data_IF_920225842085
#
_entry.id   IF_920225842085
#
_cell.length_a   1.000
_cell.length_b   1.000
_cell.length_c   1.000
_cell.angle_alpha   90.00
_cell.angle_beta   90.00
_cell.angle_gamma   90.00
#
_symmetry.space_group_name_H-M   'P 1'
#
loop_
_entity.id
_entity.type
_entity.pdbx_description
1 polymer ?
#
# COMPACT_ATOMS: atom_id res chain seq x y z
N UNK A 1 -12.26 7.51 12.07
CA UNK A 1 -11.05 7.44 11.33
C UNK A 1 -11.33 6.78 10.05
N UNK A 2 -11.70 7.86 8.95
CA UNK A 2 -12.00 7.43 7.83
C UNK A 2 -11.12 8.30 6.29
N UNK A 3 -9.67 7.78 7.16
CA UNK A 3 -9.12 8.53 5.57
C UNK A 3 -8.39 6.91 4.70
N UNK A 4 -8.05 6.66 3.41
CA UNK A 4 -7.54 5.73 2.72
C UNK A 4 -6.04 6.45 2.17
N UNK A 5 -4.83 5.93 1.86
CA UNK A 5 -4.50 7.13 0.92
C UNK A 5 -4.73 5.60 -0.88
N UNK A 6 -4.33 5.96 -1.67
CA UNK A 6 -4.70 5.85 -2.55
C UNK A 6 -3.54 5.98 -3.59
N UNK A 7 -3.16 5.31 -4.64
CA UNK A 7 -1.34 5.54 -4.82
C UNK A 7 -1.44 4.28 -5.93
N UNK A 8 -0.38 4.32 -6.70
CA UNK A 8 -0.17 3.14 -7.71
C UNK A 8 1.11 2.65 -7.03
N UNK A 9 1.27 1.61 -7.89
CA UNK A 9 2.88 0.86 -7.34
C UNK A 9 3.57 -0.19 -8.54
N UNK A 10 4.81 -0.08 -8.26
CA UNK A 10 5.75 -0.59 -9.12
C UNK A 10 6.69 -1.87 -8.04
N UNK A 11 7.06 -3.14 -8.22
CA UNK A 11 7.93 -4.04 -7.89
C UNK A 11 8.46 -4.72 -8.71
N UNK A 12 9.94 -3.99 -8.67
CA UNK A 12 10.60 -5.17 -9.24
C UNK A 12 11.45 -6.46 -8.59
N UNK A 13 11.58 -7.34 -8.61
CA UNK A 13 12.01 -8.34 -8.24
C UNK A 13 13.60 -8.92 -8.60
N UNK A 14 14.13 -9.23 -7.73
CA UNK A 14 15.63 -9.76 -7.71
C UNK A 14 16.10 -10.57 -8.44
N UNK A 15 14.91 -11.81 -8.59
CA UNK A 15 15.27 -12.44 -9.51
C UNK A 15 14.04 -12.40 -10.90
N UNK A 16 13.91 -11.45 -11.29
CA UNK A 16 13.21 -10.80 -12.58
C UNK A 16 11.59 -11.24 -12.66
N UNK A 17 11.80 -10.06 -13.32
CA UNK A 17 9.87 -9.65 -13.67
C UNK A 17 9.23 -8.99 -12.66
N UNK A 18 8.15 -8.64 -12.46
CA UNK A 18 8.07 -7.88 -11.54
C UNK A 18 5.89 -7.45 -11.17
N UNK A 19 5.52 -6.89 -10.45
CA UNK A 19 4.44 -6.69 -10.62
C UNK A 19 3.84 -4.99 -10.63
N UNK A 20 2.78 -4.75 -10.83
CA UNK A 20 2.19 -3.15 -11.30
C UNK A 20 0.69 -3.20 -10.72
N UNK A 21 0.18 -2.63 -9.24
CA UNK A 21 -0.73 -2.38 -9.34
C UNK A 21 -1.38 -0.71 -9.23
N UNK A 22 -2.37 -0.55 -9.62
CA UNK A 22 -3.31 1.00 -10.60
C UNK A 22 -4.12 1.62 -9.34
N UNK A 23 -4.46 2.45 -9.03
CA UNK A 23 -5.54 3.20 -8.14
C UNK A 23 -6.04 2.25 -6.86
N UNK A 24 -4.95 1.86 -6.12
CA UNK A 24 -4.83 0.50 -4.67
C UNK A 24 -5.32 1.67 -3.95
N UNK A 25 -5.99 1.31 -3.08
CA UNK A 25 -6.51 1.92 -1.77
C UNK A 25 -6.44 0.84 0.04
N UNK A 26 -5.45 1.64 0.46
CA UNK A 26 -4.95 1.05 1.68
C UNK A 26 -5.71 2.02 3.09
N UNK A 27 -5.88 1.26 3.77
CA UNK A 27 -6.82 1.80 5.00
C UNK A 27 -5.72 2.68 6.27
N UNK A 28 -5.38 3.72 6.53
CA UNK A 28 -4.46 4.66 7.24
C UNK A 28 -4.95 5.17 8.59
N UNK A 29 -4.62 4.72 9.73
CA UNK A 29 -4.14 5.85 10.94
C UNK A 29 -3.40 6.78 10.73
N UNK A 30 -4.53 7.68 10.82
CA UNK A 30 -4.04 9.22 11.05
C UNK A 30 -4.60 9.56 9.14
N UNK A 31 -3.57 11.11 9.50
CA UNK A 31 -3.65 11.82 8.15
C UNK A 31 -2.42 12.10 7.17
N UNK A 32 -1.81 10.98 7.30
CA UNK A 32 -0.32 10.73 6.36
C UNK A 32 0.22 8.89 6.50
N UNK A 33 0.87 8.98 5.51
CA UNK A 33 2.06 7.48 5.80
C UNK A 33 3.07 7.36 4.48
N UNK A 34 4.22 7.52 5.13
CA UNK A 34 5.45 7.58 4.13
C UNK A 34 5.54 6.40 2.97
N UNK A 35 5.92 6.56 1.98
CA UNK A 35 6.22 5.36 0.74
C UNK A 35 6.79 4.30 1.30
N UNK A 36 7.89 4.32 2.30
CA UNK A 36 8.26 3.55 2.93
C UNK A 36 7.57 2.46 3.70
N UNK A 37 6.77 2.82 4.41
CA UNK A 37 5.89 2.64 5.42
C UNK A 37 4.70 1.65 3.96
N UNK A 38 4.21 2.54 3.00
CA UNK A 38 3.43 2.01 1.95
C UNK A 38 3.98 1.04 1.49
N UNK A 39 5.31 1.24 1.54
CA UNK A 39 5.66 -0.25 0.30
C UNK A 39 6.10 -1.40 0.97
N UNK A 40 6.53 -1.17 2.28
CA UNK A 40 6.63 -2.52 3.37
C UNK A 40 4.99 -3.09 3.61
N UNK A 41 3.95 -2.64 3.78
CA UNK A 41 2.57 -2.73 3.98
C UNK A 41 2.14 -3.56 2.61
N UNK A 42 2.50 -3.52 1.51
CA UNK A 42 2.18 -4.32 0.05
C UNK A 42 3.03 -5.29 0.15
N UNK A 43 4.61 -5.52 0.56
CA UNK A 43 5.32 -6.14 0.67
C UNK A 43 4.74 -7.50 1.57
N UNK A 44 4.51 -7.44 2.84
CA UNK A 44 3.78 -7.66 3.72
C UNK A 44 2.59 -8.42 3.70
N UNK A 45 1.39 -7.73 3.30
CA UNK A 45 0.18 -8.29 3.04
C UNK A 45 0.17 -9.34 1.80
N UNK A 46 0.79 -8.43 1.15
CA UNK A 46 1.09 -9.56 -0.24
C UNK A 46 1.91 -10.86 -0.03
N UNK A 47 2.81 -10.78 0.80
CA UNK A 47 3.74 -12.21 1.37
C UNK A 47 4.12 -11.80 -0.19
N UNK A 48 5.13 -11.16 -0.30
CA UNK A 48 6.29 -11.25 -1.74
C UNK A 48 7.16 -11.01 -1.18
N UNK A 49 7.69 -12.04 -2.09
CA UNK A 49 9.44 -12.77 -1.86
C UNK A 49 10.02 -11.88 -2.90
N UNK A 50 11.55 -11.74 -2.45
CA UNK A 50 12.64 -11.46 -3.70
C UNK A 50 12.29 -9.97 -3.96
N UNK A 51 12.08 -9.33 -3.30
CA UNK A 51 11.77 -7.73 -3.59
C UNK A 51 12.84 -7.07 -3.79
N UNK A 52 13.14 -6.45 -4.90
CA UNK A 52 14.21 -5.62 -4.84
C UNK A 52 14.01 -4.19 -5.02
N UNK A 53 13.26 -3.70 -5.40
CA UNK A 53 12.86 -2.17 -5.67
C UNK A 53 11.18 -1.98 -5.53
N UNK A 54 10.64 -1.31 -4.68
CA UNK A 54 9.51 -0.63 -4.58
C UNK A 54 8.82 0.96 -5.10
N UNK A 55 8.13 1.45 -5.84
CA UNK A 55 7.83 2.41 -6.13
C UNK A 55 6.24 3.04 -5.84
N UNK A 56 5.85 3.77 -5.27
CA UNK A 56 5.03 4.33 -4.47
C UNK A 56 4.80 5.55 -5.49
N UNK A 57 3.29 5.77 -6.50
CA UNK A 57 3.15 6.63 -7.58
C UNK A 57 1.68 7.23 -7.22
N UNK A 58 1.36 8.75 -7.90
CA UNK A 58 0.34 9.34 -7.83
C UNK A 58 -0.17 9.20 -5.92
N UNK A 59 0.62 8.73 -5.65
CA UNK A 59 0.27 8.86 -3.55
C UNK A 59 -0.90 9.88 -3.42
N UNK A 60 -2.19 9.83 -2.63
CA UNK A 60 -2.87 10.71 -2.29
C UNK A 60 -3.98 9.98 -0.91
N UNK A 61 -4.29 11.33 -0.23
CA UNK A 61 -4.30 10.68 1.13
C UNK A 61 -6.32 11.33 0.37
N UNK A 62 -7.11 10.06 0.65
CA UNK A 62 -8.68 10.71 0.42
C UNK A 62 -9.43 10.38 1.80
N UNK A 63 -10.50 10.85 2.32
CA UNK A 63 -11.66 10.50 2.75
C UNK A 63 -12.56 9.70 2.73
N UNK A 64 -11.88 8.69 2.81
CA UNK A 64 -13.54 7.46 2.22
C UNK A 64 -13.48 6.35 3.60
N UNK A 65 -14.08 5.97 3.68
CA UNK A 65 -14.84 5.13 5.14
C UNK A 65 -14.06 3.75 5.34
N UNK A 66 -13.47 3.51 6.14
CA UNK A 66 -12.34 1.98 5.67
C UNK A 66 -13.46 0.91 5.49
N UNK A 67 -13.73 -0.14 4.68
CA UNK A 67 -14.38 -1.84 4.80
C UNK A 67 -14.28 -2.27 5.29
N UNK A 68 -13.43 -2.27 6.63
CA UNK A 68 -13.26 -3.07 7.48
C UNK A 68 -13.67 -2.47 8.54
N UNK A 69 -14.74 -3.29 9.09
CA UNK A 69 -14.90 -2.59 10.75
C UNK A 69 -13.87 -3.19 11.37
N UNK A 70 -13.33 -2.45 12.65
CA UNK A 70 -12.05 -3.35 13.54
C UNK A 70 -13.05 -4.31 14.43
N UNK A 71 -12.66 -5.63 13.87
CA UNK A 71 -12.99 -6.78 14.62
C UNK A 71 -12.50 -6.34 16.46
N UNK A 72 -13.59 -6.22 16.78
CA UNK A 72 -13.73 -5.75 18.77
C UNK A 72 -13.66 -7.44 18.69
N UNK A 73 -12.07 -7.42 18.72
CA UNK A 73 -11.90 -9.04 20.03
C UNK A 73 -12.54 -8.41 21.49
#
# INVERSE_FOLDING_TARGET
>A
MDKRVLFDFEIEFTNGGGIQGQEFRLDIDGDDISDEELAKYIVEDMRLLMVGKVRILNKKIINEKHKRSPTHE
#
